data_IF_033084715133
#
_entry.id   IF_033084715133
#
_cell.length_a   1.000
_cell.length_b   1.000
_cell.length_c   1.000
_cell.angle_alpha   90.00
_cell.angle_beta   90.00
_cell.angle_gamma   90.00
#
_symmetry.space_group_name_H-M   'P 1'
#
loop_
_entity.id
_entity.type
_entity.pdbx_description
1 polymer ?
2 non-polymer ?
3 non-polymer ?
4 non-polymer ?
5 water ?
#
# COMPACT_ATOMS: atom_id res chain seq x y z
N UNK A 1 -16.47 6.08 6.29
CA UNK A 1 -15.98 4.74 5.85
C UNK A 1 -15.43 3.87 6.97
N UNK A 2 -15.09 2.61 6.65
CA UNK A 2 -14.66 1.67 7.69
C UNK A 2 -13.26 2.00 8.20
N UNK A 3 -12.99 1.68 9.47
CA UNK A 3 -11.62 1.74 10.02
C UNK A 3 -11.32 0.49 10.85
N UNK A 4 -10.04 0.17 11.04
CA UNK A 4 -9.64 -0.90 11.95
C UNK A 4 -9.96 -0.47 13.38
N UNK A 5 -10.52 -1.39 14.15
CA UNK A 5 -10.96 -1.10 15.53
C UNK A 5 -10.04 -1.74 16.54
N UNK A 6 -8.77 -1.85 16.16
CA UNK A 6 -7.76 -2.52 16.96
C UNK A 6 -6.44 -1.90 16.57
N UNK A 7 -5.46 -2.02 17.47
CA UNK A 7 -4.16 -1.39 17.28
C UNK A 7 -3.10 -2.26 16.64
N UNK A 8 -3.18 -3.56 16.90
CA UNK A 8 -2.21 -4.48 16.35
C UNK A 8 -2.79 -5.04 15.05
N UNK A 9 -2.11 -4.74 13.95
CA UNK A 9 -2.54 -5.09 12.60
C UNK A 9 -1.44 -5.98 12.00
N UNK A 10 -1.85 -7.05 11.32
CA UNK A 10 -0.90 -7.97 10.73
C UNK A 10 -0.96 -7.85 9.21
N UNK A 11 0.18 -8.08 8.56
CA UNK A 11 0.19 -8.25 7.11
C UNK A 11 0.93 -9.49 6.71
N UNK A 12 0.57 -9.99 5.53
CA UNK A 12 1.23 -11.14 4.95
C UNK A 12 1.49 -10.86 3.48
N UNK A 13 2.69 -11.21 3.04
CA UNK A 13 3.00 -11.08 1.62
C UNK A 13 2.72 -12.44 0.96
N UNK A 14 1.71 -12.45 0.10
CA UNK A 14 1.20 -13.66 -0.53
C UNK A 14 2.21 -14.29 -1.50
N UNK A 15 2.88 -13.42 -2.24
CA UNK A 15 3.81 -13.83 -3.30
C UNK A 15 4.64 -12.63 -3.67
N UNK A 16 5.75 -12.87 -4.36
CA UNK A 16 6.76 -11.85 -4.58
C UNK A 16 6.92 -11.55 -6.07
N UNK A 17 6.93 -10.28 -6.44
CA UNK A 17 7.23 -9.91 -7.82
C UNK A 17 8.63 -10.42 -8.20
N UNK A 18 8.78 -10.98 -9.41
CA UNK A 18 10.13 -11.35 -9.88
C UNK A 18 10.96 -10.12 -10.28
N UNK A 19 10.35 -8.93 -10.24
CA UNK A 19 11.02 -7.71 -10.67
C UNK A 19 12.07 -7.25 -9.68
N UNK A 20 11.97 -7.73 -8.45
CA UNK A 20 12.83 -7.25 -7.35
C UNK A 20 13.46 -8.38 -6.58
N UNK A 21 14.55 -8.08 -5.87
CA UNK A 21 15.11 -8.99 -4.86
C UNK A 21 14.07 -9.18 -3.75
N UNK A 22 13.96 -10.39 -3.24
CA UNK A 22 13.01 -10.68 -2.15
C UNK A 22 13.14 -9.75 -0.96
N UNK A 23 14.36 -9.59 -0.45
CA UNK A 23 14.61 -8.72 0.74
C UNK A 23 14.17 -7.27 0.47
N UNK A 24 14.30 -6.82 -0.78
CA UNK A 24 13.89 -5.45 -1.16
C UNK A 24 12.36 -5.24 -1.16
N UNK A 25 11.63 -6.26 -1.61
CA UNK A 25 10.16 -6.29 -1.46
C UNK A 25 9.80 -6.19 0.04
N UNK A 26 10.41 -7.04 0.86
CA UNK A 26 10.09 -7.03 2.30
C UNK A 26 10.32 -5.65 2.90
N UNK A 27 11.44 -5.05 2.56
CA UNK A 27 11.83 -3.79 3.17
C UNK A 27 10.96 -2.64 2.71
N UNK A 28 10.70 -2.58 1.40
CA UNK A 28 9.75 -1.58 0.82
C UNK A 28 8.37 -1.63 1.49
N UNK A 29 7.81 -2.83 1.67
CA UNK A 29 6.51 -2.98 2.35
C UNK A 29 6.60 -2.58 3.85
N UNK A 30 7.64 -3.05 4.53
CA UNK A 30 7.88 -2.66 5.93
C UNK A 30 7.97 -1.14 6.09
N UNK A 31 8.83 -0.49 5.32
CA UNK A 31 8.96 0.96 5.33
C UNK A 31 7.64 1.70 5.07
N UNK A 32 6.86 1.20 4.13
CA UNK A 32 5.56 1.78 3.83
C UNK A 32 4.59 1.71 5.02
N UNK A 33 4.54 0.56 5.69
CA UNK A 33 3.73 0.45 6.90
C UNK A 33 4.19 1.46 7.99
N UNK A 34 5.52 1.57 8.19
CA UNK A 34 6.15 2.51 9.12
C UNK A 34 5.72 3.97 8.90
N UNK A 35 5.58 4.38 7.63
CA UNK A 35 5.05 5.71 7.31
C UNK A 35 3.74 5.97 8.07
N UNK A 36 2.84 5.00 8.06
CA UNK A 36 1.53 5.17 8.70
C UNK A 36 1.54 4.97 10.21
N UNK A 37 2.34 4.03 10.69
CA UNK A 37 2.41 3.80 12.13
C UNK A 37 3.11 4.97 12.81
N UNK A 38 3.91 5.74 12.04
CA UNK A 38 4.64 6.90 12.57
C UNK A 38 3.68 7.97 13.05
N UNK A 39 2.46 8.00 12.50
CA UNK A 39 1.53 9.11 12.76
C UNK A 39 0.17 8.59 13.27
N UNK A 40 0.14 7.32 13.65
CA UNK A 40 -1.06 6.74 14.27
C UNK A 40 -0.66 5.85 15.46
N UNK A 41 -1.65 5.31 16.21
CA UNK A 41 -1.36 4.30 17.25
C UNK A 41 -1.19 2.86 16.73
N UNK A 42 -1.29 2.69 15.42
CA UNK A 42 -1.20 1.37 14.81
C UNK A 42 0.19 0.78 14.88
N UNK A 43 0.23 -0.54 15.05
CA UNK A 43 1.46 -1.32 15.04
C UNK A 43 1.26 -2.42 14.02
N UNK A 44 2.24 -2.58 13.13
CA UNK A 44 2.15 -3.56 12.02
C UNK A 44 3.19 -4.65 12.16
N UNK A 45 2.75 -5.90 11.97
CA UNK A 45 3.62 -7.09 12.04
C UNK A 45 3.39 -8.01 10.86
N UNK A 46 4.50 -8.46 10.28
CA UNK A 46 4.50 -9.35 9.12
C UNK A 46 4.35 -10.77 9.65
N UNK A 47 3.35 -11.49 9.17
CA UNK A 47 3.19 -12.88 9.57
C UNK A 47 3.48 -13.68 8.29
N UNK A 48 3.90 -14.92 8.46
CA UNK A 48 4.36 -15.72 7.33
C UNK A 48 3.37 -16.81 6.98
N UNK A 49 2.31 -16.89 7.77
CA UNK A 49 1.34 -17.97 7.64
C UNK A 49 -0.02 -17.57 8.24
N UNK A 50 -1.10 -18.21 7.80
CA UNK A 50 -2.40 -17.92 8.37
C UNK A 50 -3.02 -16.66 7.79
N UNK A 51 -4.12 -16.23 8.39
CA UNK A 51 -4.89 -15.09 7.88
C UNK A 51 -4.39 -13.75 8.47
N UNK A 52 -3.88 -12.89 7.61
CA UNK A 52 -3.48 -11.55 8.03
C UNK A 52 -4.64 -10.60 7.83
N UNK A 53 -4.58 -9.45 8.48
CA UNK A 53 -5.52 -8.41 8.19
C UNK A 53 -5.29 -7.89 6.78
N UNK A 54 -4.03 -7.71 6.40
CA UNK A 54 -3.71 -7.11 5.11
C UNK A 54 -2.88 -8.10 4.30
N UNK A 55 -3.48 -8.63 3.25
CA UNK A 55 -2.77 -9.51 2.31
C UNK A 55 -2.24 -8.70 1.14
N UNK A 56 -0.94 -8.86 0.89
CA UNK A 56 -0.22 -8.13 -0.14
C UNK A 56 -0.02 -9.13 -1.26
N UNK A 57 -0.54 -8.77 -2.44
CA UNK A 57 -0.59 -9.70 -3.60
C UNK A 57 -0.01 -9.03 -4.84
N UNK A 58 0.83 -9.76 -5.57
CA UNK A 58 1.17 -9.34 -6.92
C UNK A 58 0.41 -10.22 -7.92
N UNK A 59 -0.27 -9.58 -8.87
CA UNK A 59 -1.07 -10.31 -9.86
C UNK A 59 -1.28 -9.46 -11.13
N UNK A 60 -1.68 -10.11 -12.22
CA UNK A 60 -1.90 -9.40 -13.49
C UNK A 60 -3.26 -9.76 -14.05
N UNK A 61 -3.81 -8.87 -14.88
CA UNK A 61 -5.10 -9.09 -15.54
C UNK A 61 -6.20 -9.41 -14.54
N UNK A 62 -7.09 -10.33 -14.92
CA UNK A 62 -8.14 -10.81 -14.04
C UNK A 62 -7.50 -11.66 -12.95
N UNK A 63 -7.72 -11.27 -11.70
CA UNK A 63 -7.08 -11.98 -10.61
C UNK A 63 -8.04 -12.20 -9.45
N UNK A 64 -9.33 -12.33 -9.76
CA UNK A 64 -10.26 -12.88 -8.78
C UNK A 64 -11.04 -11.89 -7.94
N UNK A 65 -11.02 -10.63 -8.33
CA UNK A 65 -11.92 -9.66 -7.74
C UNK A 65 -12.56 -8.90 -8.89
N UNK A 66 -13.12 -7.74 -8.62
CA UNK A 66 -13.75 -6.92 -9.66
C UNK A 66 -12.88 -5.79 -10.17
N UNK A 67 -11.60 -5.92 -9.89
CA UNK A 67 -10.67 -4.87 -10.21
C UNK A 67 -9.57 -5.47 -11.07
N UNK A 68 -9.96 -5.96 -12.24
CA UNK A 68 -8.99 -6.45 -13.22
C UNK A 68 -7.94 -5.41 -13.53
N UNK A 69 -6.69 -5.87 -13.60
CA UNK A 69 -5.58 -5.02 -13.98
C UNK A 69 -5.50 -4.91 -15.51
N UNK A 70 -4.77 -3.92 -15.99
CA UNK A 70 -4.89 -3.46 -17.37
C UNK A 70 -3.61 -3.56 -18.20
N UNK A 71 -2.68 -4.44 -17.82
CA UNK A 71 -1.36 -4.49 -18.46
C UNK A 71 -0.47 -3.36 -17.98
N UNK A 72 0.66 -3.15 -18.64
CA UNK A 72 1.60 -2.13 -18.20
C UNK A 72 1.02 -0.70 -18.27
N UNK A 73 1.28 0.08 -17.22
CA UNK A 73 0.81 1.47 -17.16
C UNK A 73 -0.62 1.54 -16.65
N UNK A 74 -1.24 2.72 -16.73
CA UNK A 74 -2.57 2.90 -16.15
C UNK A 74 -2.59 2.56 -14.65
N UNK A 75 -3.52 1.69 -14.26
CA UNK A 75 -3.67 1.25 -12.86
C UNK A 75 -2.42 0.47 -12.47
N UNK A 76 -1.76 0.93 -11.41
CA UNK A 76 -0.55 0.31 -10.86
C UNK A 76 -0.85 -0.68 -9.73
N UNK A 77 -1.95 -0.45 -9.01
CA UNK A 77 -2.29 -1.20 -7.81
C UNK A 77 -3.67 -0.78 -7.30
N UNK A 78 -4.28 -1.60 -6.46
CA UNK A 78 -5.52 -1.18 -5.80
C UNK A 78 -5.62 -1.93 -4.48
N UNK A 79 -6.41 -1.39 -3.55
CA UNK A 79 -6.56 -1.96 -2.22
C UNK A 79 -7.99 -1.78 -1.69
N UNK A 80 -8.37 -2.63 -0.74
CA UNK A 80 -9.69 -2.61 -0.16
C UNK A 80 -9.64 -1.95 1.21
N UNK A 81 -10.69 -1.19 1.53
CA UNK A 81 -10.78 -0.53 2.85
C UNK A 81 -10.90 -1.54 3.98
N UNK A 82 -10.72 -1.08 5.23
CA UNK A 82 -10.76 -2.04 6.36
C UNK A 82 -12.02 -2.92 6.35
N UNK A 83 -11.86 -4.16 6.77
CA UNK A 83 -12.98 -5.08 6.84
C UNK A 83 -12.47 -6.50 6.86
N UNK A 84 -13.40 -7.42 7.02
CA UNK A 84 -13.11 -8.86 7.06
C UNK A 84 -12.77 -9.39 5.66
N UNK A 85 -12.21 -10.60 5.60
CA UNK A 85 -11.90 -11.24 4.32
C UNK A 85 -10.94 -10.40 3.50
N UNK A 86 -11.39 -9.98 2.33
CA UNK A 86 -10.53 -9.21 1.44
C UNK A 86 -10.32 -7.77 1.88
N UNK A 87 -11.13 -7.29 2.83
CA UNK A 87 -10.93 -5.95 3.35
C UNK A 87 -9.48 -5.79 3.80
N UNK A 88 -8.90 -4.63 3.50
CA UNK A 88 -7.52 -4.34 3.83
C UNK A 88 -6.50 -4.78 2.79
N UNK A 89 -6.88 -5.65 1.86
CA UNK A 89 -5.85 -6.32 1.03
C UNK A 89 -5.38 -5.36 -0.01
N UNK A 90 -4.11 -5.47 -0.39
CA UNK A 90 -3.50 -4.55 -1.33
C UNK A 90 -2.91 -5.38 -2.48
N UNK A 91 -3.32 -5.06 -3.72
CA UNK A 91 -2.92 -5.83 -4.91
C UNK A 91 -2.08 -4.94 -5.80
N UNK A 92 -0.98 -5.49 -6.30
CA UNK A 92 -0.04 -4.75 -7.14
C UNK A 92 0.03 -5.40 -8.52
N UNK A 93 -0.09 -4.58 -9.55
CA UNK A 93 -0.13 -5.10 -10.93
C UNK A 93 1.25 -5.63 -11.34
N UNK A 94 1.36 -6.95 -11.53
CA UNK A 94 2.60 -7.57 -11.99
C UNK A 94 3.05 -7.08 -13.38
N UNK A 95 2.12 -6.54 -14.17
CA UNK A 95 2.50 -5.96 -15.47
C UNK A 95 3.28 -4.66 -15.37
N UNK A 96 3.35 -4.06 -14.16
CA UNK A 96 4.27 -2.97 -13.92
C UNK A 96 5.68 -3.53 -13.63
N UNK A 97 6.69 -2.68 -13.71
CA UNK A 97 8.02 -3.12 -13.27
C UNK A 97 8.39 -2.44 -11.97
N UNK A 98 8.36 -3.25 -10.90
CA UNK A 98 8.56 -2.79 -9.53
C UNK A 98 10.04 -2.59 -9.24
N UNK A 99 10.39 -1.48 -8.59
CA UNK A 99 11.79 -1.18 -8.21
C UNK A 99 11.94 -0.52 -6.83
N UNK A 100 13.19 -0.50 -6.38
CA UNK A 100 13.62 0.23 -5.18
C UNK A 100 13.95 1.71 -5.44
N UNK A 101 13.84 2.14 -6.69
CA UNK A 101 14.37 3.44 -7.10
C UNK A 101 13.41 4.21 -8.04
N UNK A 102 13.96 5.14 -8.84
CA UNK A 102 13.12 5.95 -9.73
C UNK A 102 12.75 5.29 -11.04
N UNK A 103 13.31 4.12 -11.31
CA UNK A 103 13.04 3.42 -12.55
C UNK A 103 11.74 2.67 -12.37
N UNK A 104 11.11 2.31 -13.48
CA UNK A 104 9.83 1.59 -13.45
C UNK A 104 8.86 2.29 -12.52
N UNK A 105 8.22 1.50 -11.64
CA UNK A 105 7.29 2.02 -10.62
C UNK A 105 7.84 1.69 -9.23
N UNK A 106 8.03 2.71 -8.41
CA UNK A 106 8.61 2.50 -7.10
C UNK A 106 7.61 1.79 -6.17
N UNK A 107 8.01 0.63 -5.67
CA UNK A 107 7.11 -0.19 -4.84
C UNK A 107 6.78 0.49 -3.53
N UNK A 108 7.80 1.01 -2.84
CA UNK A 108 7.60 1.72 -1.59
C UNK A 108 6.50 2.80 -1.70
N UNK A 109 6.64 3.71 -2.67
CA UNK A 109 5.71 4.85 -2.83
C UNK A 109 4.31 4.37 -3.13
N UNK A 110 4.19 3.39 -4.03
CA UNK A 110 2.90 2.78 -4.30
C UNK A 110 2.32 2.10 -3.06
N UNK A 111 3.17 1.39 -2.31
CA UNK A 111 2.69 0.71 -1.11
C UNK A 111 2.22 1.70 -0.04
N UNK A 112 2.91 2.83 0.10
CA UNK A 112 2.40 3.88 0.98
C UNK A 112 0.96 4.26 0.58
N UNK A 113 0.75 4.58 -0.70
CA UNK A 113 -0.59 4.96 -1.21
C UNK A 113 -1.64 3.85 -0.97
N UNK A 114 -1.29 2.61 -1.33
CA UNK A 114 -2.20 1.47 -1.16
C UNK A 114 -2.56 1.20 0.32
N UNK A 115 -1.55 1.20 1.17
CA UNK A 115 -1.79 1.03 2.62
C UNK A 115 -2.67 2.15 3.17
N UNK A 116 -2.51 3.36 2.64
CA UNK A 116 -3.46 4.44 3.00
C UNK A 116 -4.89 3.99 2.78
N UNK A 117 -5.15 3.40 1.61
CA UNK A 117 -6.47 2.84 1.32
C UNK A 117 -6.83 1.68 2.26
N UNK A 118 -5.86 0.78 2.52
CA UNK A 118 -6.08 -0.38 3.42
C UNK A 118 -6.49 0.03 4.85
N UNK A 119 -6.15 1.26 5.21
CA UNK A 119 -6.45 1.82 6.53
C UNK A 119 -7.74 2.66 6.53
N UNK A 120 -8.31 2.91 5.35
CA UNK A 120 -9.59 3.66 5.25
C UNK A 120 -9.55 5.01 4.54
N UNK A 121 -8.36 5.46 4.12
CA UNK A 121 -8.24 6.72 3.38
C UNK A 121 -8.71 6.64 1.92
N UNK A 122 -9.36 7.71 1.46
CA UNK A 122 -9.69 7.87 0.04
C UNK A 122 -8.63 8.74 -0.62
N UNK A 123 -8.91 9.18 -1.84
CA UNK A 123 -7.97 10.01 -2.56
C UNK A 123 -8.01 11.46 -2.09
N UNK A 124 -6.89 12.14 -2.28
CA UNK A 124 -6.78 13.58 -2.01
C UNK A 124 -6.75 14.31 -3.33
N UNK A 125 -7.25 15.54 -3.35
CA UNK A 125 -7.17 16.35 -4.55
C UNK A 125 -5.85 17.15 -4.61
N UNK A 126 -5.10 17.13 -3.50
CA UNK A 126 -3.82 17.82 -3.36
C UNK A 126 -2.67 17.05 -4.05
N UNK A 127 -2.09 17.63 -5.12
CA UNK A 127 -1.05 16.92 -5.89
C UNK A 127 0.21 16.59 -5.11
N UNK A 128 0.36 17.18 -3.93
CA UNK A 128 1.49 16.93 -3.03
C UNK A 128 1.28 15.73 -2.12
N UNK A 129 0.03 15.31 -2.00
CA UNK A 129 -0.33 14.25 -1.07
C UNK A 129 -0.04 12.88 -1.69
N UNK A 130 0.39 11.94 -0.85
CA UNK A 130 0.67 10.61 -1.34
C UNK A 130 -0.62 9.93 -1.82
N UNK A 131 -1.75 10.32 -1.24
CA UNK A 131 -3.10 9.84 -1.58
C UNK A 131 -3.73 10.54 -2.79
N UNK A 132 -3.02 11.50 -3.38
CA UNK A 132 -3.39 12.00 -4.72
C UNK A 132 -3.45 10.80 -5.68
N UNK A 133 -4.43 10.79 -6.60
CA UNK A 133 -4.62 9.61 -7.45
C UNK A 133 -3.53 9.31 -8.50
N UNK A 134 -2.60 10.23 -8.74
CA UNK A 134 -1.60 10.05 -9.81
C UNK A 134 -0.20 9.75 -9.28
N UNK A 135 0.35 8.60 -9.65
CA UNK A 135 1.73 8.24 -9.28
C UNK A 135 2.75 9.25 -9.82
N UNK A 136 3.59 9.75 -8.93
CA UNK A 136 4.67 10.64 -9.28
C UNK A 136 5.86 10.27 -8.42
N UNK A 137 6.99 9.94 -9.05
CA UNK A 137 8.17 9.57 -8.28
C UNK A 137 8.68 10.76 -7.47
N UNK A 138 8.94 10.53 -6.19
CA UNK A 138 9.72 11.48 -5.40
C UNK A 138 10.83 10.70 -4.70
N UNK A 139 11.95 11.37 -4.42
CA UNK A 139 13.04 10.71 -3.71
C UNK A 139 12.56 10.02 -2.42
N UNK A 140 12.68 8.70 -2.43
CA UNK A 140 12.17 7.85 -1.35
C UNK A 140 13.00 7.98 -0.07
N UNK A 141 14.28 8.32 -0.21
CA UNK A 141 15.17 8.47 0.94
C UNK A 141 14.85 9.68 1.80
N UNK A 142 14.13 10.65 1.24
CA UNK A 142 13.71 11.84 2.01
C UNK A 142 12.20 12.02 2.01
N UNK A 143 11.49 10.96 1.64
CA UNK A 143 10.04 11.00 1.59
C UNK A 143 9.38 11.43 2.90
N UNK A 144 8.39 12.30 2.82
CA UNK A 144 7.60 12.63 4.00
C UNK A 144 6.15 12.80 3.62
N UNK A 145 5.26 12.31 4.48
CA UNK A 145 3.82 12.49 4.30
C UNK A 145 3.49 13.95 4.20
N UNK A 146 2.55 14.29 3.33
CA UNK A 146 2.13 15.67 3.23
C UNK A 146 1.24 15.95 4.43
N UNK A 147 1.07 17.23 4.75
CA UNK A 147 0.17 17.66 5.82
C UNK A 147 -1.25 17.15 5.54
N UNK A 148 -1.64 17.12 4.26
CA UNK A 148 -2.97 16.63 3.89
C UNK A 148 -3.12 15.16 4.27
N UNK A 149 -2.08 14.35 4.01
CA UNK A 149 -2.13 12.91 4.36
C UNK A 149 -2.17 12.73 5.87
N UNK A 150 -1.37 13.52 6.57
CA UNK A 150 -1.41 13.49 8.03
C UNK A 150 -2.80 13.85 8.57
N UNK A 151 -3.39 14.95 8.10
CA UNK A 151 -4.74 15.27 8.59
C UNK A 151 -5.76 14.16 8.28
N UNK A 152 -5.69 13.61 7.06
CA UNK A 152 -6.56 12.50 6.67
C UNK A 152 -6.49 11.30 7.61
N UNK A 153 -5.28 10.76 7.80
CA UNK A 153 -5.14 9.55 8.62
C UNK A 153 -5.48 9.84 10.07
N UNK A 154 -5.15 11.04 10.53
CA UNK A 154 -5.41 11.39 11.93
C UNK A 154 -6.89 11.69 12.18
N UNK A 155 -7.65 11.89 11.10
CA UNK A 155 -9.10 12.04 11.20
C UNK A 155 -9.75 10.67 11.43
N UNK A 156 -9.03 9.61 11.07
CA UNK A 156 -9.52 8.23 11.20
C UNK A 156 -8.99 7.53 12.46
N UNK A 157 -7.74 7.83 12.83
CA UNK A 157 -7.05 7.15 13.94
C UNK A 157 -6.43 8.13 14.94
N UNK A 158 -6.32 7.67 16.17
CA UNK A 158 -5.72 8.48 17.21
C UNK A 158 -6.61 9.67 17.50
X LIG B 1 -5.53 4.99 -4.90
X LIG C 1 -7.26 -6.99 -7.01
X LIG D 1 -7.90 -8.90 4.60
X LIG E 1 6.49 -7.09 -13.17
X LIG F 1 -1.29 -1.56 -15.04
X LIG G 1 -5.83 4.71 -7.09
X LIG G 1 -5.58 3.59 -7.51
X LIG G 1 -5.16 2.59 -6.74
X LIG G 1 -5.03 2.81 -5.38
X LIG G 1 -5.68 3.27 -8.96
X LIG G 1 -4.84 4.15 -9.75
X LIG G 1 -3.26 4.44 -9.63
X LIG G 1 -2.55 4.41 -10.82
X LIG G 1 -2.95 3.04 -9.50
X LIG G 1 -2.57 4.69 -8.12
X LIG G 1 -1.03 4.69 -8.13
X LIG G 1 -0.40 5.63 -7.14
X LIG G 1 -0.95 6.88 -6.87
X LIG G 1 -0.32 7.74 -5.99
X LIG G 1 0.81 5.25 -6.53
X LIG G 1 1.45 6.10 -5.63
X LIG G 1 0.88 7.34 -5.37
#
# INVERSE_FOLDING_TARGET
GPVWRKHYITYRINNYTPDMNREDVDYAIRKAFQVWSNVTPLKFSKINTGMADILVVFARGAHGDDHAFDGKGGILAHAFGPGSGIGGDAHFDEDEFWTTHSGGTNLFLTAVHEIGHSLGLGHSSDPKAVMFPTYKYVDINTFRLSADDIRGIQSLYG
ZN ZN
ZN ZN
CA CA
CA CA
CA CA
KLG O3 C10 N1 O4 C9 N2 S1 O1 O2 C8 C7 C6 C3 C1 C5 C4 C2
#
